data_IF_315527913541
#
_entry.id   IF_315527913541
#
_cell.length_a   1.000
_cell.length_b   1.000
_cell.length_c   1.000
_cell.angle_alpha   90.00
_cell.angle_beta   90.00
_cell.angle_gamma   90.00
#
_symmetry.space_group_name_H-M   'P 1'
#
loop_
_entity.id
_entity.type
_entity.pdbx_description
1 polymer ?
#
# COMPACT_ATOMS: atom_id res chain seq x y z
N UNK A 1 -1.20 3.61 -20.92
CA UNK A 1 -1.85 4.24 -19.19
C UNK A 1 -2.36 3.33 -18.43
N UNK A 2 -3.66 3.46 -19.07
CA UNK A 2 -4.45 2.25 -18.06
C UNK A 2 -3.58 0.70 -18.54
N UNK A 3 -2.90 0.20 -18.83
CA UNK A 3 -2.64 -1.10 -18.45
C UNK A 3 -1.23 -1.13 -17.30
N UNK A 4 -0.43 0.14 -17.64
CA UNK A 4 0.40 0.52 -16.82
C UNK A 4 0.21 0.37 -15.27
N UNK A 5 -1.21 1.33 -15.02
CA UNK A 5 -1.77 1.25 -13.83
C UNK A 5 -2.12 -0.13 -13.43
N UNK A 6 -2.97 -0.74 -14.23
CA UNK A 6 -3.41 -2.16 -14.31
C UNK A 6 -2.01 -2.41 -13.12
N UNK A 7 -1.19 -2.37 -13.85
CA UNK A 7 0.59 -3.64 -12.90
C UNK A 7 0.78 -2.42 -11.63
N UNK A 8 0.33 -1.18 -12.09
CA UNK A 8 1.25 -0.30 -10.67
C UNK A 8 0.06 -1.21 -9.48
N UNK A 9 -0.90 -1.13 -9.58
CA UNK A 9 -2.44 -1.29 -8.78
C UNK A 9 -2.08 -2.49 -8.17
N UNK A 10 -1.30 -3.40 -9.33
CA UNK A 10 -1.31 -4.44 -8.50
C UNK A 10 -0.43 -5.60 -8.15
N UNK A 11 0.72 -4.27 -7.87
CA UNK A 11 2.23 -4.56 -7.16
C UNK A 11 2.14 -4.02 -6.01
N UNK A 12 1.17 -2.89 -5.93
CA UNK A 12 0.94 -2.01 -4.68
C UNK A 12 -0.19 -3.09 -4.14
N UNK A 13 -1.22 -3.76 -4.21
CA UNK A 13 -1.91 -4.67 -3.50
C UNK A 13 -1.51 -5.22 -2.88
N UNK A 14 -0.31 -6.21 -3.53
CA UNK A 14 0.92 -7.34 -2.88
C UNK A 14 1.63 -6.82 -1.89
N UNK A 15 1.87 -5.51 -2.21
CA UNK A 15 2.84 -5.14 -1.14
C UNK A 15 2.22 -4.81 0.49
N UNK A 16 0.82 -4.75 -0.14
CA UNK A 16 -0.10 -4.15 1.23
C UNK A 16 -0.69 -5.38 1.55
N UNK A 17 -0.68 -6.63 1.00
CA UNK A 17 -1.02 -8.12 1.87
C UNK A 17 0.12 -8.45 2.34
N UNK A 18 1.34 -8.07 2.14
CA UNK A 18 2.77 -8.42 2.54
C UNK A 18 2.62 -8.00 4.02
N UNK A 19 2.83 -6.43 4.27
CA UNK A 19 2.41 -5.69 5.22
C UNK A 19 0.91 -6.14 6.33
N UNK A 20 0.55 -6.65 5.98
CA UNK A 20 -0.77 -7.06 6.14
C UNK A 20 -0.40 -8.29 7.17
N UNK A 21 0.13 -9.43 6.25
CA UNK A 21 0.47 -10.87 7.06
C UNK A 21 1.13 -10.46 8.13
N UNK A 22 2.34 -8.99 8.09
CA UNK A 22 3.05 -8.70 8.99
C UNK A 22 2.53 -7.98 10.64
N UNK A 23 1.56 -7.03 10.46
CA UNK A 23 0.44 -7.20 11.56
C UNK A 23 -0.43 -8.47 12.31
N UNK A 24 -0.64 -8.71 11.53
CA UNK A 24 -1.56 -10.42 11.80
C UNK A 24 -0.68 -11.06 12.63
N UNK A 25 0.73 -11.39 12.11
CA UNK A 25 1.60 -12.12 12.72
C UNK A 25 2.20 -11.48 13.91
N UNK A 26 2.76 -10.39 14.15
CA UNK A 26 2.51 -9.72 15.01
C UNK A 26 1.68 -9.78 16.25
N UNK A 27 0.22 -9.64 15.54
CA UNK A 27 -0.61 -9.87 16.99
C UNK A 27 -0.76 -11.01 17.07
N UNK A 28 -0.69 -12.50 16.78
CA UNK A 28 -0.52 -13.38 17.27
C UNK A 28 0.88 -13.40 18.22
N UNK A 29 2.00 -13.10 17.99
CA UNK A 29 2.98 -13.34 19.26
C UNK A 29 2.98 -12.77 19.89
N UNK A 30 2.19 -11.31 20.37
CA UNK A 30 1.81 -10.66 21.28
C UNK A 30 0.68 -11.59 21.79
N UNK A 31 -0.45 -11.63 21.44
CA UNK A 31 -1.63 -12.67 22.23
C UNK A 31 -0.96 -13.69 22.83
N UNK A 32 -0.07 -14.14 21.99
CA UNK A 32 0.23 -16.11 22.18
C UNK A 32 2.00 -15.97 23.32
N UNK A 33 2.39 -14.39 24.05
CA UNK A 33 3.26 -14.35 24.06
C UNK A 33 4.78 -14.95 23.51
N UNK A 34 4.72 -15.29 22.24
CA UNK A 34 6.31 -15.64 22.17
C UNK A 34 7.49 -15.15 21.84
N UNK A 35 8.49 -16.37 22.29
CA UNK A 35 9.61 -16.14 22.72
C UNK A 35 10.12 -14.88 20.99
N UNK A 36 11.14 -13.82 22.37
CA UNK A 36 11.67 -12.82 21.01
C UNK A 36 12.68 -13.44 20.09
N UNK A 37 12.00 -13.24 18.84
CA UNK A 37 12.90 -13.39 17.90
C UNK A 37 12.86 -12.37 16.64
N UNK A 38 14.08 -13.10 15.57
CA UNK A 38 14.20 -12.04 14.24
C UNK A 38 12.77 -11.87 13.82
N UNK A 39 11.61 -12.77 13.78
CA UNK A 39 10.68 -12.66 13.13
C UNK A 39 9.84 -11.67 14.02
N UNK A 40 9.56 -11.69 15.50
CA UNK A 40 8.97 -10.79 16.28
C UNK A 40 9.49 -9.38 15.86
N UNK A 41 10.46 -9.09 15.43
CA UNK A 41 11.42 -8.05 15.59
C UNK A 41 10.95 -7.54 13.79
N UNK A 42 11.62 -8.46 13.07
CA UNK A 42 10.81 -8.30 11.28
C UNK A 42 9.44 -7.82 11.29
N UNK A 43 8.26 -8.33 11.76
CA UNK A 43 6.72 -8.61 12.22
C UNK A 43 6.43 -7.03 12.38
N UNK A 44 7.22 -6.23 13.57
CA UNK A 44 7.57 -5.28 14.21
C UNK A 44 7.51 -3.89 13.27
N UNK A 45 8.75 -3.69 12.63
CA UNK A 45 9.22 -3.22 12.12
C UNK A 45 8.47 -2.59 10.76
N UNK A 46 8.00 -3.91 10.08
CA UNK A 46 7.57 -4.10 8.97
C UNK A 46 5.80 -3.73 9.16
N UNK A 47 5.26 -3.74 10.38
CA UNK A 47 4.08 -3.68 10.35
C UNK A 47 3.53 -2.14 9.96
N UNK A 48 4.62 -1.00 10.12
CA UNK A 48 4.18 0.50 9.85
C UNK A 48 4.48 0.76 8.33
N UNK A 49 5.07 -0.06 7.79
CA UNK A 49 5.26 0.02 6.28
C UNK A 49 4.07 0.55 5.54
N UNK A 50 4.07 1.93 4.78
CA UNK A 50 2.97 2.34 3.57
C UNK A 50 3.47 1.79 2.26
N UNK A 51 2.46 1.86 1.46
CA UNK A 51 2.85 1.90 0.02
C UNK A 51 1.78 3.06 -0.73
N UNK A 52 1.86 4.03 -1.31
CA UNK A 52 1.24 4.56 -2.60
C UNK A 52 1.19 4.34 -3.74
N UNK A 53 -0.14 4.21 -4.52
CA UNK A 53 -0.13 4.05 -5.77
C UNK A 53 -0.12 5.55 -6.63
N UNK A 54 0.44 5.80 -7.22
CA UNK A 54 0.50 7.06 -8.35
C UNK A 54 0.30 7.16 -9.90
N UNK A 55 -1.47 7.20 -9.90
CA UNK A 55 -2.09 6.81 -11.05
C UNK A 55 -1.51 7.85 -11.79
N UNK A 56 -1.22 7.48 -13.52
CA UNK A 56 -0.65 7.79 -14.49
C UNK A 56 -2.52 8.84 -15.41
N UNK A 57 -2.09 9.93 -15.31
CA UNK A 57 -3.68 10.50 -15.55
C UNK A 57 -3.27 11.47 -17.15
N UNK A 58 -2.17 11.37 -17.62
CA UNK A 58 -1.64 12.14 -18.77
C UNK A 58 -2.69 11.92 -19.57
N UNK A 59 -2.52 10.46 -20.47
CA UNK A 59 -3.72 10.23 -21.51
C UNK A 59 -5.07 10.35 -21.51
N UNK A 60 -5.37 10.50 -19.97
CA UNK A 60 -6.41 10.72 -19.90
C UNK A 60 -7.00 12.28 -19.59
N UNK A 61 -6.20 13.11 -19.99
CA UNK A 61 -5.98 14.72 -19.50
C UNK A 61 -6.27 15.12 -21.28
N UNK A 62 -5.59 14.32 -21.50
CA UNK A 62 -5.33 14.43 -23.18
C UNK A 62 -6.84 14.04 -24.05
N UNK A 63 -7.49 12.91 -23.39
CA UNK A 63 -8.74 12.35 -23.95
C UNK A 63 -10.15 13.31 -23.69
N UNK A 64 -9.82 13.82 -22.41
CA UNK A 64 -10.34 14.86 -21.69
C UNK A 64 -10.79 16.14 -23.23
N UNK A 65 -9.65 16.81 -23.53
CA UNK A 65 -9.53 17.83 -24.11
C UNK A 65 -9.99 17.55 -25.76
N UNK A 66 -9.71 16.83 -26.32
CA UNK A 66 -9.39 15.92 -27.84
C UNK A 66 -10.53 15.01 -28.26
N UNK A 67 -10.22 13.95 -27.47
CA UNK A 67 -10.70 12.68 -27.89
C UNK A 67 -12.11 12.12 -27.23
N UNK A 68 -12.90 12.46 -26.26
CA UNK A 68 -14.00 12.27 -25.59
C UNK A 68 -15.26 12.02 -26.59
N UNK A 69 -15.25 13.04 -27.67
CA UNK A 69 -16.76 12.73 -28.52
C UNK A 69 -15.91 11.83 -29.41
N UNK A 70 -14.74 11.37 -29.46
CA UNK A 70 -14.80 10.39 -30.64
C UNK A 70 -15.10 9.01 -30.18
N UNK A 71 -15.24 8.77 -28.62
CA UNK A 71 -15.67 7.46 -28.54
C UNK A 71 -17.49 7.71 -28.68
N UNK A 72 -17.73 6.77 -29.38
CA UNK A 72 -19.58 6.51 -29.95
C UNK A 72 -20.01 5.72 -29.27
N UNK A 73 -19.69 4.97 -28.20
CA UNK A 73 -19.83 4.45 -26.31
C UNK A 73 -20.16 5.23 -25.79
N UNK A 74 -21.78 6.12 -25.13
CA UNK A 74 -21.51 6.63 -24.39
C UNK A 74 -21.21 6.09 -22.64
N UNK A 75 -21.94 4.91 -22.89
CA UNK A 75 -21.63 3.91 -21.29
C UNK A 75 -19.99 3.69 -21.22
N UNK A 76 -19.25 3.81 -22.28
CA UNK A 76 -17.83 3.67 -22.27
C UNK A 76 -17.20 5.57 -21.21
N UNK A 77 -18.01 6.08 -22.01
CA UNK A 77 -17.28 7.61 -21.85
C UNK A 77 -17.54 7.85 -20.74
N UNK A 78 -18.85 7.36 -19.79
CA UNK A 78 -18.68 7.62 -19.01
C UNK A 78 -18.38 7.11 -17.76
N UNK A 79 -17.93 5.75 -17.85
CA UNK A 79 -16.92 4.82 -17.19
C UNK A 79 -15.58 5.48 -17.67
N UNK A 80 -15.15 5.98 -18.23
CA UNK A 80 -13.54 6.55 -18.51
C UNK A 80 -13.60 7.49 -17.76
N UNK A 81 -14.74 9.00 -17.39
CA UNK A 81 -14.65 9.66 -16.52
C UNK A 81 -15.07 9.29 -15.13
N UNK A 82 -15.49 8.62 -15.00
CA UNK A 82 -15.72 8.31 -13.51
C UNK A 82 -14.78 7.41 -13.03
N UNK A 83 -13.85 6.65 -13.69
CA UNK A 83 -12.77 5.49 -13.53
C UNK A 83 -11.26 6.79 -12.99
N UNK A 84 -11.16 7.87 -13.94
CA UNK A 84 -10.01 9.06 -13.95
C UNK A 84 -10.50 10.21 -12.66
N UNK A 85 -11.74 10.39 -12.70
CA UNK A 85 -11.73 11.35 -12.25
C UNK A 85 -12.35 11.57 -10.95
N UNK A 86 -12.72 9.80 -10.52
CA UNK A 86 -12.98 9.59 -8.71
C UNK A 86 -12.07 8.09 -8.15
N UNK A 87 -12.12 7.53 -8.90
CA UNK A 87 -11.47 6.05 -8.42
C UNK A 87 -10.15 6.25 -8.52
N UNK A 88 -9.06 6.86 -9.63
CA UNK A 88 -8.11 6.81 -9.59
C UNK A 88 -7.07 7.59 -8.70
N UNK A 89 -8.19 9.00 -8.50
CA UNK A 89 -7.63 9.91 -7.78
C UNK A 89 -8.62 9.48 -5.92
N UNK A 90 -9.27 8.71 -5.90
CA UNK A 90 -9.34 8.04 -4.45
C UNK A 90 -8.27 7.48 -4.51
N UNK A 91 -7.32 7.04 -4.93
CA UNK A 91 -6.12 6.10 -4.87
C UNK A 91 -4.83 6.98 -4.67
N UNK A 92 -4.49 8.00 -5.38
CA UNK A 92 -3.96 9.02 -4.84
C UNK A 92 -4.26 10.12 -3.72
N UNK A 93 -5.55 10.14 -3.00
CA UNK A 93 -5.80 10.45 -1.59
C UNK A 93 -5.90 9.41 -1.01
N UNK A 94 -5.36 8.37 -0.94
CA UNK A 94 -5.56 7.17 -0.32
C UNK A 94 -6.88 7.08 0.72
N UNK A 95 -8.02 6.81 0.21
CA UNK A 95 -9.28 6.60 0.12
C UNK A 95 -9.71 7.58 0.95
N UNK A 96 -9.06 9.01 1.34
CA UNK A 96 -9.70 10.37 2.14
C UNK A 96 -8.91 10.01 3.04
N UNK A 97 -7.93 9.41 3.50
CA UNK A 97 -7.47 8.87 4.19
C UNK A 97 -5.90 9.91 4.91
N UNK A 98 -5.47 10.42 3.64
CA UNK A 98 -4.67 11.38 3.84
C UNK A 98 -5.10 12.73 4.79
N UNK A 99 -6.61 12.95 4.47
CA UNK A 99 -7.38 13.68 5.08
C UNK A 99 -7.92 13.65 6.30
N UNK A 100 -8.09 12.48 6.79
CA UNK A 100 -7.68 12.14 8.38
C UNK A 100 -6.45 11.94 8.60
N UNK A 101 -5.94 12.58 10.10
CA UNK A 101 -4.68 12.23 10.17
C UNK A 101 -4.59 10.76 10.77
N UNK A 102 -4.90 9.65 9.70
CA UNK A 102 -4.44 8.29 9.88
C UNK A 102 -3.46 7.73 8.85
N UNK A 103 -2.50 7.66 9.31
CA UNK A 103 -1.23 6.95 8.60
C UNK A 103 -1.00 6.05 9.14
N UNK A 104 -0.53 4.62 8.48
CA UNK A 104 0.02 3.22 9.11
C UNK A 104 1.73 3.37 10.01
N UNK A 105 2.42 4.50 9.47
CA UNK A 105 3.35 4.55 9.63
C UNK A 105 3.43 5.61 11.29
N UNK A 106 2.45 6.46 11.27
CA UNK A 106 2.64 7.47 12.41
C UNK A 106 1.43 6.54 13.71
N UNK A 107 0.67 6.00 13.30
CA UNK A 107 -0.37 4.78 14.16
C UNK A 107 0.82 4.27 14.82
N UNK A 108 1.93 3.39 14.38
CA UNK A 108 3.04 2.73 14.84
C UNK A 108 3.90 3.26 15.30
N UNK A 109 4.47 4.59 14.98
CA UNK A 109 5.83 4.96 15.14
C UNK A 109 6.07 4.97 16.56
N UNK A 110 5.15 5.73 17.31
CA UNK A 110 5.20 6.07 18.65
C UNK A 110 5.83 5.03 19.58
N UNK A 111 5.17 3.45 19.27
CA UNK A 111 5.62 2.30 20.02
C UNK A 111 6.95 1.85 19.38
N UNK A 112 7.14 2.04 17.83
CA UNK A 112 8.67 1.47 17.58
C UNK A 112 9.81 2.77 18.38
N UNK A 113 9.48 3.42 18.86
CA UNK A 113 10.29 4.58 18.89
C UNK A 113 10.28 4.12 20.83
N UNK A 114 9.34 3.98 21.15
CA UNK A 114 9.53 3.18 22.70
C UNK A 114 10.25 2.24 22.96
N UNK A 115 10.22 1.26 21.63
CA UNK A 115 10.36 -0.58 21.86
C UNK A 115 11.76 -1.03 21.20
N UNK A 116 12.11 0.02 20.67
CA UNK A 116 13.16 -0.53 18.87
C UNK A 116 14.43 0.40 19.99
N UNK A 117 15.19 -0.17 20.08
CA UNK A 117 16.73 0.62 20.64
C UNK A 117 17.51 -0.22 19.62
N UNK A 118 19.00 0.68 19.79
CA UNK A 118 20.03 -0.06 19.06
C UNK A 118 21.39 -0.80 20.47
N UNK A 119 21.47 -1.80 20.39
CA UNK A 119 22.12 -2.96 20.78
C UNK A 119 23.71 -2.19 20.48
N UNK A 120 24.12 -1.30 21.28
CA UNK A 120 25.43 -0.90 21.58
C UNK A 120 26.91 -1.85 21.72
N UNK A 121 26.71 -3.01 22.29
CA UNK A 121 27.35 -3.98 21.82
C UNK A 121 27.62 -4.97 20.80
N UNK A 122 26.60 -4.93 19.70
CA UNK A 122 26.81 -5.90 18.45
C UNK A 122 26.71 -4.95 17.36
N UNK A 123 27.71 -4.51 16.72
CA UNK A 123 28.01 -3.45 15.87
C UNK A 123 28.04 -5.13 14.60
N UNK A 124 27.20 -3.83 13.45
CA UNK A 124 27.39 -4.89 12.03
C UNK A 124 27.13 -3.76 10.78
N UNK A 125 28.38 -4.74 9.72
CA UNK A 125 28.58 -3.99 8.80
C UNK A 125 27.37 -4.25 7.43
N UNK A 126 26.88 -3.35 7.20
CA UNK A 126 25.81 -2.97 5.94
C UNK A 126 26.55 -3.00 4.68
N UNK A 127 26.92 -4.07 3.67
CA UNK A 127 27.20 -3.61 1.91
C UNK A 127 25.85 -3.14 1.59
N UNK A 128 26.31 -2.27 0.25
CA UNK A 128 24.84 -2.04 -0.61
C UNK A 128 25.79 -1.83 -1.54
N UNK A 129 24.81 -2.24 -2.94
CA UNK A 129 25.08 -2.62 -4.36
C UNK A 129 25.71 -1.20 -5.09
N UNK A 130 25.13 -0.48 -4.71
CA UNK A 130 25.80 1.07 -5.02
C UNK A 130 26.06 2.40 -4.07
N UNK A 131 26.60 1.95 -2.69
CA UNK A 131 27.53 3.15 -1.90
C UNK A 131 28.52 1.60 -1.18
N UNK A 132 29.03 2.85 -0.63
CA UNK A 132 30.46 1.87 0.83
C UNK A 132 29.68 1.38 2.25
N UNK A 133 30.26 0.41 2.42
CA UNK A 133 29.46 -0.43 3.58
C UNK A 133 29.52 0.81 4.89
N UNK A 134 28.75 0.84 5.75
CA UNK A 134 28.45 1.22 6.72
C UNK A 134 28.46 0.58 8.05
N UNK A 135 28.62 0.83 9.10
CA UNK A 135 28.87 -0.18 10.46
C UNK A 135 27.86 0.88 11.28
N UNK A 136 27.06 0.03 11.93
CA UNK A 136 25.77 0.48 12.74
C UNK A 136 25.51 -0.83 13.57
N UNK A 137 24.54 -0.57 14.77
CA UNK A 137 24.31 -1.26 15.49
C UNK A 137 23.43 -2.02 15.52
N UNK A 138 22.60 -3.21 15.85
CA UNK A 138 21.86 -3.91 15.40
C UNK A 138 20.59 -3.43 16.47
N UNK A 139 19.61 -3.21 15.41
CA UNK A 139 18.40 -2.34 16.18
C UNK A 139 17.76 -4.30 16.71
N UNK A 140 17.30 -3.30 17.99
CA UNK A 140 16.11 -5.19 18.65
C UNK A 140 14.95 -4.61 19.82
N UNK A 141 14.11 -5.47 20.15
CA UNK A 141 13.03 -4.75 20.93
C UNK A 141 13.46 -4.80 22.62
N UNK A 142 13.13 -3.95 22.66
CA UNK A 142 13.70 -3.81 24.59
C UNK A 142 12.64 -3.69 25.38
N UNK A 143 13.26 -3.84 26.77
CA UNK A 143 11.41 -4.39 27.88
C UNK A 143 10.28 -4.94 27.19
N UNK A 144 10.85 -6.39 26.56
CA UNK A 144 10.02 -7.64 25.75
C UNK A 144 8.51 -7.50 26.60
N UNK A 145 9.14 -7.77 28.42
CA UNK A 145 7.59 -8.59 28.84
C UNK A 145 6.46 -7.25 28.83
N UNK A 146 7.41 -5.93 28.67
CA UNK A 146 6.39 -4.62 28.50
C UNK A 146 5.53 -4.55 27.16
N UNK A 147 6.56 -5.24 26.04
CA UNK A 147 6.02 -4.98 24.57
C UNK A 147 4.77 -5.85 24.79
N UNK A 148 4.83 -7.40 25.11
CA UNK A 148 4.17 -7.94 25.16
C UNK A 148 2.78 -7.58 26.01
N UNK A 149 2.42 -6.72 26.48
CA UNK A 149 1.38 -6.40 27.70
C UNK A 149 1.29 -5.26 27.10
N UNK A 150 1.24 -4.58 26.40
CA UNK A 150 1.31 -3.03 25.80
C UNK A 150 -0.32 -3.30 24.99
N UNK A 151 -1.49 -2.77 25.92
CA UNK A 151 -2.86 -2.95 25.12
C UNK A 151 -2.70 -1.89 23.91
N UNK A 152 -1.96 -0.63 24.10
CA UNK A 152 -2.68 0.40 23.01
C UNK A 152 -1.56 -0.43 22.15
N UNK A 153 -0.61 -0.79 21.57
CA UNK A 153 0.39 -1.16 20.95
C UNK A 153 -0.58 -2.23 20.30
N UNK A 154 -1.06 -3.28 20.90
CA UNK A 154 -2.13 -4.13 20.51
C UNK A 154 -3.21 -3.42 19.92
N UNK A 155 -3.71 -2.59 20.39
CA UNK A 155 -5.02 -1.69 19.73
C UNK A 155 -4.80 -1.13 18.63
N UNK A 156 -3.48 -0.20 18.70
CA UNK A 156 -3.45 0.04 17.42
C UNK A 156 -2.64 -0.55 16.25
N UNK A 157 -2.16 -1.76 16.26
CA UNK A 157 -2.02 -2.83 15.65
C UNK A 157 -2.98 -3.88 15.01
N UNK A 158 -4.80 -3.50 15.36
CA UNK A 158 -5.40 -4.01 15.12
C UNK A 158 -6.54 -3.09 14.39
N UNK A 159 -6.16 -1.72 14.53
CA UNK A 159 -7.02 -0.48 13.56
C UNK A 159 -5.68 -0.36 12.58
N UNK A 160 -4.69 -0.72 12.86
CA UNK A 160 -3.61 -0.77 11.46
C UNK A 160 -4.48 -1.93 10.20
N UNK A 161 -4.28 -3.05 11.01
CA UNK A 161 -4.68 -4.38 10.02
C UNK A 161 -5.95 -3.96 9.60
N UNK A 162 -7.52 -3.68 10.05
CA UNK A 162 -8.37 -3.18 9.77
C UNK A 162 -8.64 -2.31 8.52
N UNK A 163 -7.53 -1.00 8.89
CA UNK A 163 -7.69 0.11 7.54
C UNK A 163 -6.81 -0.38 6.82
N UNK A 164 -5.77 -1.10 6.54
CA UNK A 164 -5.19 -1.75 5.78
C UNK A 164 -6.24 -2.53 4.71
N UNK A 165 -6.73 -3.77 5.53
CA UNK A 165 -7.99 -4.41 4.91
C UNK A 165 -8.72 -3.49 3.72
N UNK A 166 -9.09 -2.09 4.42
CA UNK A 166 -9.93 -1.47 3.21
C UNK A 166 -9.29 -1.11 2.49
N UNK A 167 -8.25 -0.24 2.39
CA UNK A 167 -6.90 -0.04 1.44
C UNK A 167 -7.31 -1.29 -0.10
N UNK A 168 -6.69 -2.63 0.57
CA UNK A 168 -6.69 -3.41 -0.28
C UNK A 168 -7.89 -3.88 -1.19
N UNK A 169 -8.92 -3.60 -0.15
CA UNK A 169 -10.54 -3.88 -0.78
C UNK A 169 -10.93 -2.73 -1.85
N UNK A 170 -10.57 -1.60 -1.52
CA UNK A 170 -10.67 -0.35 -2.37
C UNK A 170 -9.46 -0.74 -3.64
N UNK A 171 -8.04 -0.90 -3.82
CA UNK A 171 -7.41 -1.11 -4.55
C UNK A 171 -8.04 -2.23 -5.39
N UNK A 172 -8.30 -3.55 -5.06
CA UNK A 172 -8.94 -4.60 -5.90
C UNK A 172 -10.47 -4.29 -6.38
N UNK A 173 -11.04 -3.38 -5.70
CA UNK A 173 -12.33 -2.67 -6.78
C UNK A 173 -11.95 -1.59 -7.75
N UNK A 174 -10.74 -1.07 -7.68
CA UNK A 174 -10.43 -0.14 -8.79
C UNK A 174 -10.03 -0.79 -9.88
N UNK A 175 -8.88 -1.72 -9.95
CA UNK A 175 -8.41 -2.38 -10.61
C UNK A 175 -8.85 -3.62 -11.47
N UNK A 176 -10.67 -3.60 -10.93
CA UNK A 176 -11.76 -4.57 -11.70
C UNK A 176 -12.28 -3.44 -12.55
N UNK A 177 -12.14 -2.31 -12.15
CA UNK A 177 -12.53 -1.18 -12.62
C UNK A 177 -11.99 -0.56 -14.14
N UNK A 178 -10.36 -0.53 -13.87
CA UNK A 178 -9.19 -0.57 -14.95
C UNK A 178 -9.59 -1.50 -15.80
N UNK A 179 -9.49 -2.78 -15.82
CA UNK A 179 -9.53 -3.73 -16.23
C UNK A 179 -10.88 -3.78 -17.10
N UNK A 180 -11.87 -3.83 -16.71
CA UNK A 180 -13.23 -3.60 -17.72
C UNK A 180 -12.87 -2.06 -18.25
N UNK A 181 -12.47 -1.02 -17.98
CA UNK A 181 -12.34 -0.05 -18.91
C UNK A 181 -11.46 -0.17 -20.05
N UNK A 182 -10.45 -1.24 -19.99
CA UNK A 182 -9.50 -1.69 -20.66
C UNK A 182 -10.02 -2.37 -21.94
N UNK A 183 -10.97 -3.59 -21.32
CA UNK A 183 -11.62 -4.23 -22.55
C UNK A 183 -12.97 -3.87 -23.52
N UNK A 184 -13.96 -2.48 -22.39
CA UNK A 184 -14.93 -1.92 -23.29
C UNK A 184 -13.80 -1.08 -24.20
N UNK A 185 -12.51 -0.69 -23.83
CA UNK A 185 -11.73 0.12 -25.07
C UNK A 185 -11.50 -0.38 -25.74
N UNK A 186 -10.97 -1.84 -25.75
CA UNK A 186 -10.70 -2.72 -27.02
C UNK A 186 -12.13 -3.09 -27.72
N UNK A 187 -13.23 -3.45 -27.59
CA UNK A 187 -14.27 -3.36 -27.84
C UNK A 187 -14.69 -2.14 -28.57
N UNK A 188 -14.37 -1.17 -28.37
CA UNK A 188 -14.65 0.39 -29.17
C UNK A 188 -13.54 0.10 -30.41
N UNK A 189 -12.43 0.04 -30.22
CA UNK A 189 -11.73 0.30 -30.93
C UNK A 189 -11.82 -0.56 -32.17
N UNK A 190 -12.30 -2.20 -31.77
CA UNK A 190 -12.86 -2.96 -32.88
C UNK A 190 -13.98 -2.62 -33.44
N UNK A 191 -15.23 -2.06 -33.04
CA UNK A 191 -16.45 -1.09 -34.05
C UNK A 191 -16.03 -0.20 -34.84
N UNK A 192 -14.71 0.92 -34.26
CA UNK A 192 -14.31 1.38 -35.04
C UNK A 192 -13.69 1.33 -36.72
N UNK A 193 -13.19 -0.52 -36.51
CA UNK A 193 -12.55 -0.86 -37.45
C UNK A 193 -10.88 -0.30 -37.10
N UNK A 194 -9.94 -0.09 -35.92
CA UNK A 194 -8.96 0.55 -35.30
C UNK A 194 -8.36 -0.41 -35.35
N UNK A 195 -8.53 -1.54 -34.71
CA UNK A 195 -8.19 -2.93 -34.30
C UNK A 195 -8.05 -4.22 -35.29
N UNK A 196 -6.95 -4.57 -36.19
CA UNK A 196 -7.34 -6.09 -36.75
C UNK A 196 -7.19 -7.25 -36.22
#
# INVERSE_FOLDING_TARGET
DLQQAQNDIKETIELHREALQYNQKLIFYIHDKAPLSDSVYNSFVSSSTDYQIIPKTSAFENLKNIGLNTLTNDSLRISLTNLFQLDLKRLDDELGMAATDFSFSQTLFPYQNRYINADLDLPMTYTFQHADSITVYRLGIINYDQFLADNDLLRNLQLTLYGRSLVVDEEVNTLIKVEKAIDDIDEELKSLGAVK
#
